data_IF_011831035606
#
_entry.id   IF_011831035606
#
_cell.length_a   1.000
_cell.length_b   1.000
_cell.length_c   1.000
_cell.angle_alpha   90.00
_cell.angle_beta   90.00
_cell.angle_gamma   90.00
#
_symmetry.space_group_name_H-M   'P 1'
#
loop_
_entity.id
_entity.type
_entity.pdbx_description
1 polymer ?
#
# COMPACT_ATOMS: atom_id res chain seq x y z
N UNK A 1 62.29 64.93 22.59
CA UNK A 1 61.04 64.75 22.20
C UNK A 1 60.70 63.54 20.82
N UNK A 2 60.74 62.12 21.34
CA UNK A 2 60.65 61.60 20.68
C UNK A 2 59.29 60.98 20.72
N UNK A 3 58.21 61.63 19.74
CA UNK A 3 57.00 60.97 19.24
C UNK A 3 56.79 59.43 18.89
N UNK A 4 56.03 58.80 20.18
CA UNK A 4 55.83 57.25 19.44
C UNK A 4 54.88 57.43 18.63
N UNK A 5 54.60 56.99 17.56
CA UNK A 5 53.23 56.63 16.77
C UNK A 5 52.90 55.23 16.49
N UNK A 6 51.60 54.96 17.47
CA UNK A 6 51.27 53.84 18.40
C UNK A 6 50.42 53.28 16.48
N UNK A 7 50.63 52.16 15.93
CA UNK A 7 50.00 51.65 14.86
C UNK A 7 49.07 50.80 15.37
N UNK A 8 47.60 51.03 15.84
CA UNK A 8 46.58 50.14 15.99
C UNK A 8 46.41 49.04 14.95
N UNK A 9 46.79 47.98 14.97
CA UNK A 9 46.06 46.61 14.12
C UNK A 9 44.89 45.94 14.38
N UNK A 10 43.80 46.74 13.48
CA UNK A 10 42.66 46.27 13.60
C UNK A 10 42.61 44.79 13.29
N UNK A 11 42.70 43.84 13.90
CA UNK A 11 42.27 42.35 13.93
C UNK A 11 41.22 42.28 13.12
N UNK A 12 40.32 42.35 12.01
CA UNK A 12 38.90 41.71 11.66
C UNK A 12 38.91 39.95 12.18
N UNK A 13 38.24 39.72 13.02
CA UNK A 13 37.77 38.20 13.08
C UNK A 13 36.70 37.91 12.23
N UNK A 14 37.04 37.43 10.95
CA UNK A 14 36.01 36.84 10.19
C UNK A 14 35.43 35.66 10.92
N UNK A 15 34.40 36.02 11.83
CA UNK A 15 33.56 34.96 11.97
C UNK A 15 32.90 34.23 11.12
N UNK A 16 33.44 33.25 10.56
CA UNK A 16 32.59 31.98 9.13
C UNK A 16 31.74 31.82 10.17
N UNK A 17 30.46 32.38 10.56
CA UNK A 17 29.15 31.25 10.94
C UNK A 17 29.20 30.06 10.08
N UNK A 18 29.72 29.14 9.80
CA UNK A 18 29.59 27.83 9.04
C UNK A 18 27.60 28.00 9.27
N UNK A 19 27.36 27.64 8.22
CA UNK A 19 26.12 28.09 8.22
C UNK A 19 25.67 26.51 8.26
N UNK A 20 24.73 25.62 9.19
CA UNK A 20 24.47 24.98 9.83
C UNK A 20 23.58 24.02 8.70
N UNK A 21 23.97 23.21 8.15
CA UNK A 21 23.69 22.17 6.66
C UNK A 21 22.93 20.78 7.33
N UNK A 22 22.82 20.30 8.20
CA UNK A 22 22.67 19.65 8.73
C UNK A 22 20.85 18.80 8.66
N UNK A 23 20.36 19.64 7.89
CA UNK A 23 19.28 19.43 7.31
C UNK A 23 19.25 18.55 5.77
N UNK A 24 20.48 19.15 5.27
CA UNK A 24 21.12 18.16 3.95
C UNK A 24 21.03 16.33 4.59
N UNK A 25 21.23 16.14 5.55
CA UNK A 25 21.49 15.05 6.38
C UNK A 25 20.00 14.22 6.35
N UNK A 26 19.11 14.95 7.03
CA UNK A 26 17.98 14.53 7.05
C UNK A 26 16.96 14.25 5.98
N UNK A 27 17.31 15.22 4.81
CA UNK A 27 16.50 14.78 3.62
C UNK A 27 17.31 13.68 2.56
N UNK A 28 18.20 13.48 3.14
CA UNK A 28 18.82 12.49 1.90
C UNK A 28 18.57 11.02 3.15
N UNK A 29 18.16 10.94 4.37
CA UNK A 29 18.11 9.60 5.12
C UNK A 29 16.74 9.33 4.19
N UNK A 30 16.76 7.82 3.90
CA UNK A 30 15.71 7.17 3.77
C UNK A 30 14.56 7.14 4.54
N UNK A 31 14.92 6.91 6.44
CA UNK A 31 13.94 6.88 7.61
C UNK A 31 13.38 8.51 7.16
N UNK A 32 13.42 9.26 6.63
CA UNK A 32 12.58 10.49 6.39
C UNK A 32 11.45 10.14 5.75
N UNK A 33 11.40 9.91 4.26
CA UNK A 33 10.48 9.44 3.24
C UNK A 33 9.71 8.42 4.20
N UNK A 34 10.31 7.06 4.64
CA UNK A 34 9.90 5.95 5.36
C UNK A 34 8.93 6.20 6.45
N UNK A 35 9.33 7.27 7.30
CA UNK A 35 8.33 8.06 8.26
C UNK A 35 7.39 8.91 7.85
N UNK A 36 7.48 9.50 6.12
CA UNK A 36 6.11 10.03 5.78
C UNK A 36 4.99 9.02 5.19
N UNK A 37 5.69 8.00 4.63
CA UNK A 37 4.77 6.84 4.35
C UNK A 37 3.90 6.09 5.43
N UNK A 38 4.92 6.63 6.64
CA UNK A 38 4.39 5.32 7.85
C UNK A 38 2.89 6.19 8.66
N UNK A 39 3.70 7.53 8.85
CA UNK A 39 2.72 8.65 9.14
C UNK A 39 1.17 8.46 8.38
N UNK A 40 1.51 8.56 6.79
CA UNK A 40 0.03 8.08 5.89
C UNK A 40 -0.85 6.98 6.52
N UNK A 41 -0.18 6.18 6.33
CA UNK A 41 -0.36 4.59 6.88
C UNK A 41 -0.91 4.63 8.49
N UNK A 42 -0.85 5.11 9.28
CA UNK A 42 -1.27 5.92 10.48
C UNK A 42 -2.67 6.75 10.44
N UNK A 43 -2.42 7.62 9.29
CA UNK A 43 -3.81 8.20 9.47
C UNK A 43 -5.08 7.24 8.31
N UNK A 44 -4.66 6.42 7.31
CA UNK A 44 -5.46 5.52 6.67
C UNK A 44 -6.05 4.66 7.57
N UNK A 45 -5.39 4.00 8.90
CA UNK A 45 -5.82 3.50 9.99
C UNK A 45 -7.10 4.16 10.68
N UNK A 46 -6.45 5.06 10.97
CA UNK A 46 -7.00 6.13 12.29
C UNK A 46 -8.86 6.64 11.05
N UNK A 47 -8.45 6.75 9.61
CA UNK A 47 -9.90 6.97 9.21
C UNK A 47 -10.38 5.84 8.50
N UNK A 48 -10.44 4.71 8.67
CA UNK A 48 -10.49 3.39 8.43
C UNK A 48 -10.95 3.01 7.09
N UNK A 49 -9.87 3.51 6.36
CA UNK A 49 -10.18 3.56 4.70
C UNK A 49 -10.48 1.97 4.23
N UNK A 50 -10.81 1.29 3.64
CA UNK A 50 -11.22 0.05 3.01
C UNK A 50 -9.56 -0.24 1.92
N UNK A 51 -9.64 -1.66 1.93
CA UNK A 51 -8.22 -1.97 1.26
C UNK A 51 -8.03 -1.83 -0.02
N UNK A 52 -8.98 -1.46 -1.02
CA UNK A 52 -8.52 -1.16 -2.02
C UNK A 52 -8.70 0.32 -2.45
N UNK A 53 -9.36 1.44 -1.55
CA UNK A 53 -9.24 3.03 -1.31
C UNK A 53 -7.75 3.00 -0.56
N UNK A 54 -7.46 2.31 0.24
CA UNK A 54 -5.84 2.68 0.73
C UNK A 54 -4.95 2.34 -0.37
N UNK A 55 -4.80 1.31 -1.13
CA UNK A 55 -3.99 1.30 -2.35
C UNK A 55 -3.94 2.32 -3.07
N UNK A 56 -4.87 2.94 -2.99
CA UNK A 56 -5.06 4.55 -4.01
C UNK A 56 -4.41 5.32 -3.33
N UNK A 57 -4.38 5.17 -2.34
CA UNK A 57 -3.99 6.37 -1.76
C UNK A 57 -2.46 6.34 -1.03
N UNK A 58 -1.80 5.25 -1.30
CA UNK A 58 -0.64 4.87 -2.00
C UNK A 58 0.00 5.10 -2.83
N UNK A 59 -0.35 4.96 -3.87
CA UNK A 59 0.47 5.13 -5.26
C UNK A 59 0.29 6.01 -5.38
N UNK A 60 -0.53 6.66 -5.60
CA UNK A 60 -0.50 8.45 -6.78
C UNK A 60 0.34 9.68 -5.27
N UNK A 61 0.91 9.31 -4.01
CA UNK A 61 1.22 10.18 -3.39
C UNK A 61 3.08 9.70 -3.72
N UNK A 62 3.10 8.49 -4.20
CA UNK A 62 4.01 7.75 -4.62
C UNK A 62 4.76 7.91 -5.09
N UNK A 63 3.75 7.76 -6.76
CA UNK A 63 3.92 8.27 -7.76
C UNK A 63 4.25 9.79 -7.96
N UNK A 64 4.03 10.88 -6.98
CA UNK A 64 4.62 12.09 -7.30
C UNK A 64 5.80 12.27 -6.55
N UNK A 65 5.94 11.65 -5.82
CA UNK A 65 7.53 11.63 -5.07
C UNK A 65 8.26 10.96 -6.35
N UNK A 66 8.38 9.97 -6.94
CA UNK A 66 9.24 9.42 -7.83
C UNK A 66 9.13 10.77 -9.32
N UNK A 67 7.82 11.07 -9.28
CA UNK A 67 8.14 11.99 -10.84
C UNK A 67 8.89 13.03 -10.34
N UNK A 68 9.36 13.37 -8.78
CA UNK A 68 10.60 14.22 -8.57
C UNK A 68 11.33 13.91 -8.67
N UNK A 69 11.78 13.19 -8.30
CA UNK A 69 13.40 12.56 -7.57
C UNK A 69 13.85 11.55 -8.43
N UNK A 70 13.62 11.51 -9.88
CA UNK A 70 14.04 10.82 -10.84
C UNK A 70 15.16 11.67 -11.64
N UNK A 71 14.88 13.18 -11.25
CA UNK A 71 15.72 14.40 -11.51
C UNK A 71 16.87 14.32 -10.47
N UNK A 72 17.00 13.74 -9.63
CA UNK A 72 18.18 13.31 -8.83
C UNK A 72 19.41 12.65 -9.79
N UNK A 73 19.57 12.02 -10.46
CA UNK A 73 19.91 10.73 -11.45
C UNK A 73 19.05 10.19 -12.66
N UNK A 74 19.29 11.96 -13.19
CA UNK A 74 18.68 11.41 -15.00
C UNK A 74 19.18 10.20 -15.96
N UNK A 75 20.31 10.29 -15.21
CA UNK A 75 20.80 8.51 -16.06
C UNK A 75 20.75 7.47 -16.00
N UNK A 76 20.11 7.81 -14.30
CA UNK A 76 19.51 6.17 -13.87
C UNK A 76 18.17 5.85 -13.86
N UNK A 77 17.62 6.69 -13.73
CA UNK A 77 15.61 6.98 -14.02
C UNK A 77 15.49 7.52 -15.08
N UNK A 78 13.76 6.96 -15.10
CA UNK A 78 13.26 7.46 -16.48
C UNK A 78 11.67 7.81 -15.69
N UNK A 79 11.36 8.86 -16.39
CA UNK A 79 9.78 9.41 -15.91
C UNK A 79 8.52 7.93 -16.38
N UNK A 80 7.81 7.68 -15.61
CA UNK A 80 6.40 7.00 -15.24
C UNK A 80 5.36 7.55 -16.19
N UNK A 81 5.11 8.83 -17.01
CA UNK A 81 4.69 9.42 -18.11
C UNK A 81 4.84 8.59 -19.29
N UNK A 82 3.66 7.71 -19.54
CA UNK A 82 3.74 7.43 -20.86
C UNK A 82 3.87 5.60 -20.74
N UNK A 83 4.07 5.34 -19.49
CA UNK A 83 4.45 3.82 -18.46
C UNK A 83 2.76 3.47 -18.22
N UNK A 84 2.38 4.98 -16.96
CA UNK A 84 0.92 4.79 -16.77
C UNK A 84 0.21 5.04 -17.40
N UNK A 85 -1.31 4.77 -17.32
CA UNK A 85 -2.63 5.25 -18.70
C UNK A 85 -2.55 6.73 -18.15
N UNK A 86 -2.47 7.30 -19.30
CA UNK A 86 -3.01 8.48 -19.23
C UNK A 86 -1.86 9.56 -18.68
N UNK A 87 -1.27 8.94 -17.58
CA UNK A 87 -0.25 9.62 -16.80
C UNK A 87 0.93 10.45 -18.02
N UNK A 88 0.51 12.04 -18.21
CA UNK A 88 1.38 13.06 -18.66
C UNK A 88 2.31 13.44 -18.19
N UNK A 89 3.38 13.82 -18.79
CA UNK A 89 4.84 14.68 -18.07
C UNK A 89 4.64 15.19 -17.00
N UNK A 90 5.10 15.15 -16.11
CA UNK A 90 5.07 16.21 -14.45
C UNK A 90 5.71 16.96 -15.24
N UNK A 91 5.40 18.39 -14.37
CA UNK A 91 6.86 19.95 -14.29
C UNK A 91 8.65 19.59 -14.17
N UNK A 92 9.04 20.15 -15.02
CA UNK A 92 10.12 20.11 -14.52
C UNK A 92 11.08 20.68 -13.70
N UNK A 93 11.82 20.56 -12.52
CA UNK A 93 12.78 21.54 -11.89
C UNK A 93 13.48 22.74 -11.93
N UNK A 94 13.12 23.88 -11.84
CA UNK A 94 13.91 25.16 -11.84
C UNK A 94 15.16 24.72 -11.07
N UNK A 95 15.96 25.88 -11.37
CA UNK A 95 17.78 25.76 -10.18
C UNK A 95 17.09 26.23 -8.58
N UNK A 96 17.95 26.30 -8.15
CA UNK A 96 18.33 25.83 -6.59
C UNK A 96 16.91 24.86 -5.87
N UNK A 97 16.54 24.10 -6.41
CA UNK A 97 15.39 23.14 -6.10
C UNK A 97 16.24 22.04 -5.27
N UNK A 98 15.84 21.56 -3.91
CA UNK A 98 16.00 20.36 -3.06
C UNK A 98 15.20 19.33 -3.74
N UNK A 99 16.09 18.34 -4.54
CA UNK A 99 15.24 17.63 -4.93
C UNK A 99 14.33 16.52 -4.20
N UNK A 100 14.81 15.81 -2.65
CA UNK A 100 14.62 15.66 -1.64
C UNK A 100 12.98 15.88 -1.12
N UNK A 101 13.81 17.33 -0.50
CA UNK A 101 12.60 17.72 0.08
C UNK A 101 11.34 18.23 -1.11
N UNK A 102 11.59 18.10 -2.15
CA UNK A 102 10.27 18.36 -3.51
C UNK A 102 9.82 17.50 -3.33
N UNK A 103 10.00 16.02 -3.54
CA UNK A 103 9.68 14.95 -3.40
C UNK A 103 9.01 14.46 -2.64
N UNK A 104 9.61 14.94 -1.03
CA UNK A 104 8.91 14.51 0.35
C UNK A 104 7.63 15.31 -0.02
N UNK A 105 7.91 16.68 -0.40
CA UNK A 105 6.69 17.73 -0.59
C UNK A 105 5.19 17.03 -1.39
N UNK A 106 6.26 16.42 -2.65
CA UNK A 106 4.69 16.15 -3.68
C UNK A 106 4.10 14.95 -2.77
N UNK A 107 4.81 14.16 -2.14
CA UNK A 107 4.25 12.97 -1.50
C UNK A 107 3.23 13.22 -0.19
N UNK A 108 3.88 14.16 0.38
CA UNK A 108 3.01 14.49 1.86
C UNK A 108 1.85 15.46 0.97
N UNK A 109 1.63 16.18 -0.14
CA UNK A 109 0.98 17.06 -0.37
C UNK A 109 -0.72 15.77 -0.97
N UNK A 110 0.36 14.94 -1.86
CA UNK A 110 -0.85 14.10 -2.67
C UNK A 110 -1.41 13.32 -1.86
N UNK A 111 -0.80 12.94 -0.62
CA UNK A 111 -1.42 12.27 0.42
C UNK A 111 -2.37 12.86 1.47
N UNK A 112 -1.76 13.61 2.11
CA UNK A 112 -2.75 14.51 2.75
C UNK A 112 -4.36 15.22 1.72
N UNK A 113 -4.15 15.50 0.53
CA UNK A 113 -5.26 15.10 -0.18
C UNK A 113 -6.55 14.55 -0.52
N UNK A 114 -6.12 13.22 -0.07
CA UNK A 114 -6.93 11.83 -0.47
C UNK A 114 -7.52 11.23 0.66
N UNK A 115 -6.97 11.77 1.73
CA UNK A 115 -7.69 11.11 3.14
C UNK A 115 -8.65 12.37 4.01
N UNK A 116 -9.25 11.63 5.01
CA UNK A 116 -10.19 12.55 6.18
C UNK A 116 -9.53 13.69 6.94
N UNK A 117 -8.65 12.63 7.32
CA UNK A 117 -8.24 13.42 8.81
C UNK A 117 -6.66 14.59 8.17
N UNK A 118 -6.99 15.04 7.23
CA UNK A 118 -5.65 16.18 7.18
C UNK A 118 -5.48 16.57 7.84
N UNK A 119 -5.92 16.92 9.17
CA UNK A 119 -5.14 18.00 10.13
C UNK A 119 -4.06 17.09 10.62
N UNK A 120 -4.49 15.75 10.70
CA UNK A 120 -3.12 14.85 11.47
C UNK A 120 -1.93 14.66 10.59
N UNK A 121 -2.31 14.92 9.00
CA UNK A 121 -1.33 14.63 8.13
C UNK A 121 -0.20 16.34 8.25
N UNK A 122 -1.50 17.71 8.09
CA UNK A 122 -0.76 18.48 8.23
C UNK A 122 0.04 18.59 9.95
N UNK A 123 0.30 18.52 10.95
CA UNK A 123 0.17 18.64 11.97
C UNK A 123 1.90 17.94 11.84
N UNK A 124 1.45 17.16 11.04
CA UNK A 124 3.06 16.12 10.81
C UNK A 124 4.19 16.88 9.92
N UNK A 125 4.04 17.57 8.94
CA UNK A 125 4.42 18.43 7.77
C UNK A 125 4.55 19.55 8.57
N UNK A 126 3.98 20.27 9.09
CA UNK A 126 4.59 21.70 9.84
C UNK A 126 5.93 20.44 11.17
N UNK A 127 5.97 20.29 11.25
CA UNK A 127 6.72 18.97 12.65
C UNK A 127 8.04 19.02 11.77
N UNK A 128 7.87 18.61 10.58
CA UNK A 128 8.81 18.38 9.82
C UNK A 128 9.83 19.75 9.50
N UNK A 129 8.85 20.62 9.19
CA UNK A 129 9.43 21.51 7.90
C UNK A 129 9.83 22.67 9.73
N UNK A 130 9.36 22.57 10.74
CA UNK A 130 10.53 23.37 11.91
C UNK A 130 11.49 22.53 12.10
N UNK A 131 11.64 21.38 12.24
CA UNK A 131 12.59 20.39 12.51
C UNK A 131 14.35 20.99 11.26
N UNK A 132 13.27 20.67 10.18
CA UNK A 132 14.51 20.83 8.76
C UNK A 132 14.91 22.70 9.36
N UNK A 133 14.35 23.44 9.13
CA UNK A 133 14.79 24.77 9.68
C UNK A 133 15.84 25.17 10.73
N UNK A 134 15.27 24.35 11.78
CA UNK A 134 16.66 24.19 12.84
C UNK A 134 17.64 23.67 12.80
N UNK A 135 17.52 22.85 11.46
CA UNK A 135 19.11 22.43 11.00
C UNK A 135 19.47 22.73 9.98
N UNK A 136 19.09 24.75 9.97
CA UNK A 136 19.76 25.66 8.71
C UNK A 136 18.97 25.55 7.40
N UNK A 137 17.76 24.70 6.85
CA UNK A 137 17.51 24.89 5.66
C UNK A 137 16.60 26.17 5.21
N UNK A 138 17.63 26.97 4.55
CA UNK A 138 17.52 27.89 3.52
C UNK A 138 15.94 28.36 3.39
N UNK A 139 15.44 29.60 3.95
CA UNK A 139 14.33 29.64 3.44
C UNK A 139 14.44 30.01 1.79
N UNK A 140 15.12 30.28 0.88
CA UNK A 140 15.44 30.38 -0.45
C UNK A 140 15.24 28.60 -0.75
N UNK A 141 15.54 27.85 -0.66
CA UNK A 141 15.93 26.30 -0.62
C UNK A 141 14.19 25.85 -0.16
N UNK A 142 14.02 26.17 0.60
CA UNK A 142 12.42 25.80 1.21
C UNK A 142 11.57 26.32 -0.03
N UNK A 143 11.71 27.27 0.07
CA UNK A 143 10.81 28.19 -0.69
C UNK A 143 10.61 27.67 -2.22
N UNK A 144 11.89 27.58 -3.12
CA UNK A 144 11.90 26.64 -4.54
C UNK A 144 11.21 25.45 -4.45
N UNK A 145 11.97 24.43 -3.06
CA UNK A 145 11.46 23.13 -3.10
C UNK A 145 10.17 22.97 -2.96
N UNK A 146 9.16 23.66 -2.05
CA UNK A 146 8.21 23.58 -2.03
C UNK A 146 7.22 23.92 -3.09
N UNK A 147 7.50 24.59 -3.88
CA UNK A 147 6.70 25.46 -4.85
C UNK A 147 7.15 24.42 -6.27
N UNK A 148 8.33 23.72 -6.23
CA UNK A 148 7.98 22.43 -7.15
C UNK A 148 7.29 21.72 -7.08
N UNK A 149 7.44 20.85 -5.65
CA UNK A 149 6.72 19.75 -5.42
C UNK A 149 5.15 20.05 -5.31
N UNK A 150 5.16 21.47 -5.24
CA UNK A 150 3.47 21.54 -5.18
C UNK A 150 3.02 21.42 -6.93
N UNK A 151 3.82 21.90 -8.09
CA UNK A 151 3.19 21.73 -9.19
C UNK A 151 3.45 19.91 -9.86
N UNK A 152 3.87 19.56 -8.76
CA UNK A 152 4.06 17.99 -9.60
C UNK A 152 3.23 17.55 -8.73
N UNK A 153 2.38 17.75 -7.51
CA UNK A 153 1.62 17.58 -6.88
C UNK A 153 0.08 17.54 -7.50
N UNK A 154 0.06 19.11 -7.76
CA UNK A 154 -1.41 19.45 -8.25
C UNK A 154 -1.49 18.76 -9.82
N UNK A 155 -0.30 18.44 -10.89
CA UNK A 155 -0.23 17.13 -11.53
C UNK A 155 -0.57 15.87 -11.38
N UNK A 156 -0.48 15.36 -10.46
CA UNK A 156 -0.30 14.17 -10.12
C UNK A 156 -2.17 14.07 -9.47
N UNK A 157 -2.49 15.14 -8.52
CA UNK A 157 -3.71 15.24 -8.28
C UNK A 157 -5.16 15.66 -9.51
N UNK A 158 -4.63 16.23 -10.36
CA UNK A 158 -5.82 16.71 -11.69
C UNK A 158 -5.45 14.89 -12.64
N UNK A 159 -4.56 14.71 -12.56
CA UNK A 159 -4.79 13.32 -13.64
C UNK A 159 -5.31 11.72 -12.38
N UNK A 160 -5.13 12.14 -10.86
CA UNK A 160 -6.20 11.58 -10.17
C UNK A 160 -7.31 11.41 -10.16
N UNK A 161 -8.04 12.62 -10.38
CA UNK A 161 -8.72 13.09 -10.36
C UNK A 161 -10.15 12.12 -11.64
N UNK A 162 -9.34 11.39 -12.47
CA UNK A 162 -9.92 10.93 -13.89
C UNK A 162 -10.20 9.90 -13.66
N UNK A 163 -9.71 9.12 -12.46
CA UNK A 163 -9.98 7.92 -12.41
C UNK A 163 -11.00 7.16 -11.94
N UNK A 164 -12.37 8.21 -12.02
CA UNK A 164 -13.22 7.61 -11.87
C UNK A 164 -13.55 7.41 -10.46
N UNK A 165 -13.19 7.23 -9.34
CA UNK A 165 -13.26 7.45 -7.56
C UNK A 165 -14.17 7.89 -7.69
N UNK A 166 -14.33 9.27 -7.34
CA UNK A 166 -15.49 9.96 -7.73
C UNK A 166 -16.73 10.05 -8.20
N UNK A 167 -16.70 9.29 -9.32
CA UNK A 167 -18.33 8.96 -9.85
C UNK A 167 -18.63 7.33 -9.48
N UNK A 168 -17.90 6.39 -8.77
CA UNK A 168 -18.01 5.35 -8.00
C UNK A 168 -19.02 5.44 -7.08
N UNK A 169 -18.41 6.71 -6.71
CA UNK A 169 -19.33 7.06 -4.89
C UNK A 169 -20.44 7.47 -5.06
N UNK A 170 -21.64 7.37 -6.38
CA UNK A 170 -22.59 7.65 -6.61
C UNK A 170 -23.42 6.34 -7.49
N UNK A 171 -22.46 5.24 -7.87
CA UNK A 171 -23.54 4.61 -8.46
C UNK A 171 -24.25 3.49 -7.46
N UNK A 172 -25.25 2.84 -8.18
CA UNK A 172 -26.34 2.17 -6.84
C UNK A 172 -25.09 1.20 -5.95
N UNK A 173 -25.85 1.01 -5.08
CA UNK A 173 -24.83 0.11 -4.24
C UNK A 173 -25.15 -1.52 -4.38
N UNK A 174 -24.54 -2.46 -3.91
CA UNK A 174 -25.06 -3.85 -4.25
C UNK A 174 -26.54 -4.08 -3.58
N UNK A 175 -27.48 -4.85 -4.29
CA UNK A 175 -28.16 -5.12 -4.22
C UNK A 175 -28.38 -7.00 -3.91
N UNK A 176 -28.78 -7.29 -2.41
CA UNK A 176 -28.64 -8.58 -2.45
C UNK A 176 -29.51 -9.72 -2.69
N UNK A 177 -28.52 -10.83 -3.39
CA UNK A 177 -29.48 -11.97 -4.61
C UNK A 177 -30.28 -13.02 -3.62
N UNK A 178 -31.22 -13.48 -3.79
CA UNK A 178 -31.78 -14.67 -3.18
C UNK A 178 -30.97 -15.96 -3.63
N UNK A 179 -30.30 -15.97 -4.98
CA UNK A 179 -29.42 -16.86 -4.94
C UNK A 179 -28.88 -17.62 -3.88
N UNK A 180 -28.68 -19.06 -3.45
CA UNK A 180 -27.72 -20.04 -2.16
C UNK A 180 -26.25 -19.28 -2.41
N UNK A 181 -26.14 -19.66 -3.68
CA UNK A 181 -24.44 -19.05 -4.49
C UNK A 181 -24.36 -17.66 -3.96
N UNK A 182 -25.03 -16.62 -3.83
CA UNK A 182 -24.61 -15.59 -3.62
C UNK A 182 -24.28 -14.71 -3.18
N UNK A 183 -23.17 -13.96 -2.45
CA UNK A 183 -22.29 -13.08 -1.44
C UNK A 183 -23.61 -12.67 -0.71
N UNK A 184 -24.03 -12.46 0.53
CA UNK A 184 -24.55 -12.06 1.40
C UNK A 184 -23.96 -11.64 2.59
N UNK A 185 -23.95 -10.38 3.24
CA UNK A 185 -23.66 -9.87 4.20
C UNK A 185 -23.37 -10.85 5.70
N UNK A 186 -22.47 -10.75 6.02
CA UNK A 186 -22.01 -11.81 7.45
C UNK A 186 -22.14 -11.33 8.26
N UNK A 187 -22.40 -11.63 9.97
CA UNK A 187 -22.24 -11.01 11.45
C UNK A 187 -20.92 -10.60 11.51
N UNK A 188 -21.01 -9.85 12.48
CA UNK A 188 -21.73 -9.20 13.15
C UNK A 188 -22.43 -7.82 13.02
N UNK A 189 -22.64 -7.49 12.11
CA UNK A 189 -22.87 -6.11 11.67
C UNK A 189 -23.43 -6.38 10.20
N UNK A 190 -23.46 -7.34 9.38
CA UNK A 190 -23.72 -7.24 8.41
C UNK A 190 -23.59 -6.05 7.53
N UNK A 191 -22.70 -5.35 7.55
CA UNK A 191 -21.98 -5.03 6.69
C UNK A 191 -22.52 -4.98 5.11
N UNK A 192 -22.85 -3.60 4.37
CA UNK A 192 -23.01 -3.34 3.06
C UNK A 192 -21.31 -3.66 1.98
N UNK A 193 -21.87 -4.38 0.95
CA UNK A 193 -20.76 -4.95 0.02
C UNK A 193 -19.67 -3.37 0.15
N UNK A 194 -17.96 -3.75 -0.05
CA UNK A 194 -17.13 -3.00 -0.25
C UNK A 194 -16.87 -2.66 -1.16
N UNK A 195 -16.94 -1.63 -1.91
CA UNK A 195 -16.01 -0.73 -3.19
C UNK A 195 -16.99 -1.72 -4.11
N UNK A 196 -18.19 -1.83 -4.52
CA UNK A 196 -19.21 -3.07 -5.79
C UNK A 196 -18.49 -2.62 -7.31
N UNK A 197 -17.84 -1.26 -7.28
CA UNK A 197 -17.65 -0.79 -8.51
C UNK A 197 -16.15 -0.38 -8.78
N UNK A 198 -15.17 -1.04 -8.05
CA UNK A 198 -13.85 -0.76 -7.86
C UNK A 198 -13.04 -1.37 -9.11
N UNK A 199 -13.71 -1.78 -10.09
CA UNK A 199 -13.45 -2.37 -11.37
C UNK A 199 -13.52 -1.21 -11.97
N UNK A 200 -14.31 -0.25 -12.29
CA UNK A 200 -14.49 1.41 -13.10
C UNK A 200 -13.15 1.53 -12.40
N UNK A 201 -12.71 1.99 -11.63
CA UNK A 201 -11.72 2.74 -11.45
C UNK A 201 -10.22 2.30 -12.26
N UNK A 202 -9.84 3.41 -13.09
CA UNK A 202 -9.10 3.20 -14.25
C UNK A 202 -7.82 2.78 -13.63
N UNK A 203 -7.38 1.46 -14.49
CA UNK A 203 -6.01 0.96 -13.61
C UNK A 203 -4.54 1.71 -14.16
N UNK A 204 -3.31 1.33 -13.48
CA UNK A 204 -2.25 2.34 -13.76
C UNK A 204 -0.87 1.72 -14.53
N UNK A 205 -1.21 0.32 -14.54
CA UNK A 205 -0.09 -0.64 -15.84
C UNK A 205 -0.72 -1.97 -16.21
N UNK A 206 -1.64 -2.73 -16.09
CA UNK A 206 -2.82 -3.22 -16.28
C UNK A 206 -3.81 -2.52 -17.88
N UNK A 207 -4.21 -3.37 -18.61
CA UNK A 207 -4.52 -3.14 -20.14
C UNK A 207 -6.16 -2.94 -19.47
N UNK A 208 -6.56 -3.46 -18.54
CA UNK A 208 -8.14 -3.72 -17.99
C UNK A 208 -8.29 -4.16 -16.80
N UNK A 209 -9.35 -4.14 -15.85
CA UNK A 209 -9.83 -5.02 -14.51
C UNK A 209 -9.88 -6.44 -14.41
N UNK A 210 -10.39 -6.37 -15.81
CA UNK A 210 -10.43 -8.08 -16.67
C UNK A 210 -9.59 -8.90 -17.22
N UNK A 211 -8.33 -8.31 -17.40
CA UNK A 211 -7.14 -8.58 -17.81
C UNK A 211 -6.63 -9.57 -17.51
N UNK A 212 -6.71 -10.41 -16.13
CA UNK A 212 -6.11 -11.21 -15.55
C UNK A 212 -7.38 -12.08 -14.92
N UNK A 213 -8.64 -12.11 -15.63
CA UNK A 213 -9.52 -13.32 -15.34
C UNK A 213 -9.32 -14.49 -14.94
N UNK A 214 -9.77 -14.74 -12.92
CA UNK A 214 -8.97 -16.32 -13.26
C UNK A 214 -10.01 -17.08 -13.61
N UNK A 215 -9.90 -18.56 -13.56
CA UNK A 215 -10.80 -19.51 -13.76
C UNK A 215 -12.16 -19.39 -13.05
N UNK A 216 -13.04 -20.00 -13.81
CA UNK A 216 -14.37 -19.58 -13.04
C UNK A 216 -14.21 -20.60 -11.52
N UNK A 217 -15.13 -19.64 -10.41
CA UNK A 217 -15.48 -20.65 -9.19
C UNK A 217 -16.08 -21.84 -9.64
N UNK A 218 -15.92 -23.08 -8.77
CA UNK A 218 -16.41 -24.18 -8.73
C UNK A 218 -17.72 -23.56 -8.43
N UNK A 219 -18.79 -24.71 -9.17
CA UNK A 219 -20.20 -24.27 -8.98
C UNK A 219 -20.92 -24.60 -7.41
N UNK A 220 -21.82 -24.15 -7.21
CA UNK A 220 -22.01 -24.27 -5.56
C UNK A 220 -22.94 -25.46 -5.39
N UNK A 221 -22.89 -26.40 -4.85
CA UNK A 221 -22.88 -27.75 -5.04
C UNK A 221 -23.04 -28.44 -3.32
N UNK A 222 -24.16 -28.47 -2.44
CA UNK A 222 -24.16 -28.91 -1.00
C UNK A 222 -24.41 -30.92 -1.61
N UNK A 223 -23.66 -31.22 -2.83
CA UNK A 223 -23.71 -32.68 -2.31
C UNK A 223 -22.63 -33.54 -2.40
N UNK A 224 -22.33 -34.86 -1.30
CA UNK A 224 -21.19 -35.29 -1.30
C UNK A 224 -20.98 -35.74 -2.39
N UNK A 225 -19.50 -35.71 -2.29
CA UNK A 225 -18.08 -35.98 -3.27
C UNK A 225 -18.24 -34.44 -4.23
N UNK A 226 -18.97 -34.06 -4.11
CA UNK A 226 -18.52 -32.27 -5.14
C UNK A 226 -17.36 -31.42 -4.68
N UNK A 227 -16.89 -31.07 -5.64
CA UNK A 227 -15.24 -30.31 -5.93
C UNK A 227 -16.18 -29.32 -4.56
N UNK A 228 -17.29 -28.20 -4.68
CA UNK A 228 -17.56 -27.07 -3.68
C UNK A 228 -17.58 -27.73 -2.22
N UNK A 229 -18.47 -29.02 -2.06
CA UNK A 229 -18.62 -29.36 -1.26
C UNK A 229 -17.29 -30.26 -0.30
N UNK A 230 -16.37 -30.80 -0.94
CA UNK A 230 -15.17 -30.86 0.05
C UNK A 230 -14.13 -29.68 0.05
N UNK A 231 -14.49 -29.08 -0.65
CA UNK A 231 -13.85 -27.42 0.05
C UNK A 231 -13.97 -26.36 0.93
N UNK A 232 -15.67 -26.63 0.96
CA UNK A 232 -16.49 -26.26 2.36
C UNK A 232 -16.41 -26.69 3.87
N UNK A 233 -15.98 -28.66 3.29
CA UNK A 233 -15.57 -29.55 4.16
C UNK A 233 -14.44 -28.85 4.78
N UNK A 234 -13.39 -28.68 3.89
CA UNK A 234 -12.34 -28.58 4.57
C UNK A 234 -12.04 -27.35 5.65
N UNK A 235 -13.01 -26.14 4.93
CA UNK A 235 -12.78 -24.88 5.64
C UNK A 235 -13.43 -25.29 6.75
N UNK A 236 -14.74 -25.95 6.82
CA UNK A 236 -14.99 -26.81 8.55
C UNK A 236 -14.31 -27.10 9.69
N UNK A 237 -13.60 -28.19 8.68
CA UNK A 237 -12.78 -29.45 9.89
C UNK A 237 -11.29 -28.99 10.23
N UNK A 238 -10.93 -27.91 9.44
CA UNK A 238 -9.63 -27.12 9.36
C UNK A 238 -9.83 -26.00 10.86
N UNK A 239 -11.00 -25.16 10.37
CA UNK A 239 -11.77 -24.01 11.66
C UNK A 239 -11.77 -24.78 13.18
N UNK A 240 -12.17 -26.16 12.91
CA UNK A 240 -12.34 -26.86 14.47
C UNK A 240 -10.83 -27.47 14.87
N UNK A 241 -9.92 -27.37 14.39
CA UNK A 241 -8.83 -28.21 14.69
C UNK A 241 -7.42 -27.60 14.57
N UNK A 242 -7.46 -26.24 14.36
CA UNK A 242 -6.59 -25.47 14.36
C UNK A 242 -5.69 -25.57 15.60
N UNK A 243 -3.96 -25.80 15.21
CA UNK A 243 -2.94 -25.00 16.34
C UNK A 243 -2.67 -24.22 16.48
N UNK A 244 -1.95 -24.08 17.31
CA UNK A 244 -1.27 -22.59 17.73
C UNK A 244 -0.53 -21.71 16.68
N UNK A 245 0.34 -22.33 15.47
CA UNK A 245 1.37 -21.96 14.96
C UNK A 245 0.22 -21.60 13.29
N UNK A 246 -0.73 -22.02 13.25
CA UNK A 246 -2.27 -21.98 12.03
C UNK A 246 -3.12 -20.72 13.09
N UNK A 247 -3.33 -21.07 14.15
CA UNK A 247 -4.13 -19.51 14.73
C UNK A 247 -3.19 -18.47 14.58
N UNK A 248 -1.48 -18.32 15.25
CA UNK A 248 -1.13 -17.10 14.96
C UNK A 248 -0.91 -16.49 13.46
N UNK A 249 -0.84 -17.64 12.44
CA UNK A 249 -0.59 -16.99 11.23
C UNK A 249 -1.99 -16.48 10.58
N UNK A 250 -2.99 -16.88 11.41
CA UNK A 250 -4.51 -16.28 11.10
C UNK A 250 -4.24 -15.00 11.37
N UNK A 251 -3.76 -14.65 12.96
CA UNK A 251 -3.82 -13.40 13.63
C UNK A 251 -3.23 -12.78 12.76
N UNK A 252 -1.45 -12.76 12.86
CA UNK A 252 -0.86 -12.27 11.67
C UNK A 252 -1.09 -11.37 10.94
N UNK A 253 -1.57 -12.11 9.67
CA UNK A 253 -2.69 -11.71 8.89
C UNK A 253 -3.63 -10.91 8.76
N UNK A 254 -4.08 -11.34 10.02
CA UNK A 254 -5.23 -10.21 9.86
C UNK A 254 -5.59 -8.60 9.71
N UNK A 255 -5.55 -8.51 8.39
CA UNK A 255 -5.30 -6.79 8.58
C UNK A 255 -6.66 -6.20 7.80
N UNK A 256 -7.94 -6.58 8.64
CA UNK A 256 -9.25 -6.21 8.56
C UNK A 256 -9.78 -5.39 8.99
N UNK A 257 -9.83 -3.90 8.51
CA UNK A 257 -9.88 -2.92 9.57
C UNK A 257 -11.28 -2.68 9.56
N UNK A 258 -12.19 -3.27 9.44
CA UNK A 258 -13.65 -3.73 9.64
C UNK A 258 -13.86 -4.73 10.83
N UNK A 259 -13.13 -5.29 11.39
CA UNK A 259 -12.97 -5.68 13.14
C UNK A 259 -13.80 -5.06 14.01
N UNK A 260 -15.27 -5.72 14.45
CA UNK A 260 -15.94 -4.89 15.76
C UNK A 260 -16.42 -5.77 16.65
N UNK A 261 -16.12 -4.88 17.47
CA UNK A 261 -16.80 -5.90 19.39
C UNK A 261 -17.94 -5.32 19.65
N UNK A 262 -19.19 -5.81 19.70
CA UNK A 262 -20.12 -5.15 20.67
C UNK A 262 -20.26 -5.32 22.16
N UNK A 263 -20.66 -4.90 23.11
CA UNK A 263 -21.19 -4.35 24.42
C UNK A 263 -22.23 -4.06 24.22
N UNK A 264 -23.27 -4.51 24.41
CA UNK A 264 -24.63 -4.67 24.53
C UNK A 264 -24.99 -3.13 23.42
N UNK A 265 -25.04 -1.77 23.62
CA UNK A 265 -25.45 -1.22 22.68
C UNK A 265 -24.08 -0.44 22.07
N UNK A 266 -22.79 -0.54 22.65
CA UNK A 266 -21.62 0.25 22.05
C UNK A 266 -20.99 -0.96 21.31
N UNK A 267 -20.53 -0.69 19.96
CA UNK A 267 -19.86 -0.95 18.94
C UNK A 267 -18.19 -0.53 19.15
N UNK A 268 -17.34 -1.04 19.36
CA UNK A 268 -16.13 -1.31 18.92
C UNK A 268 -15.35 -1.40 18.03
N UNK A 269 -14.56 -0.56 17.21
CA UNK A 269 -13.80 -1.08 16.07
C UNK A 269 -12.52 -1.27 16.57
N UNK A 270 -12.10 -2.41 16.27
CA UNK A 270 -10.28 -2.54 16.11
C UNK A 270 -10.17 -1.95 15.28
N UNK A 271 -8.78 -1.24 14.81
CA UNK A 271 -8.48 -0.36 13.83
C UNK A 271 -6.96 -1.48 13.74
N UNK A 272 -7.32 -2.13 12.46
CA UNK A 272 -6.23 -2.44 11.84
C UNK A 272 -5.49 -1.67 10.92
N UNK A 273 -4.14 -2.36 10.45
CA UNK A 273 -3.80 -1.92 9.26
C UNK A 273 -3.92 -2.48 7.92
N UNK A 274 -4.22 -2.49 6.83
CA UNK A 274 -5.28 -2.99 5.28
C UNK A 274 -3.97 -3.59 5.06
N UNK A 275 -4.12 -5.23 4.42
CA UNK A 275 -3.24 -5.95 3.77
C UNK A 275 -2.22 -5.07 2.85
N UNK A 276 -2.45 -4.14 2.28
CA UNK A 276 -1.67 -3.13 1.10
C UNK A 276 -0.82 -2.31 2.78
N UNK A 277 -0.95 -1.86 3.25
CA UNK A 277 -0.78 -1.22 4.38
C UNK A 277 0.77 -2.18 5.16
N UNK A 278 0.29 -3.18 5.66
CA UNK A 278 1.35 -4.01 5.34
C UNK A 278 2.49 -4.62 4.39
N UNK A 279 2.25 -4.34 3.47
CA UNK A 279 3.22 -4.86 2.63
C UNK A 279 3.95 -3.24 2.29
N UNK A 280 3.07 -2.34 2.73
CA UNK A 280 4.22 -1.28 2.37
C UNK A 280 5.39 -0.68 3.83
N UNK A 281 4.73 -1.78 5.03
CA UNK A 281 5.23 -1.89 6.08
C UNK A 281 6.57 -2.79 5.37
N UNK A 282 6.15 -3.85 5.27
CA UNK A 282 7.40 -5.08 4.14
C UNK A 282 8.58 -4.01 3.20
N UNK A 283 8.10 -3.34 3.05
CA UNK A 283 8.96 -2.25 1.70
C UNK A 283 9.68 -1.34 2.68
N UNK A 284 9.56 -0.93 4.41
CA UNK A 284 10.31 -0.18 4.80
C UNK A 284 11.17 -0.99 5.53
N UNK A 285 11.15 -2.17 6.14
CA UNK A 285 11.82 -3.36 6.20
C UNK A 285 13.19 -3.51 5.57
N UNK A 286 12.10 -3.98 4.27
CA UNK A 286 13.37 -4.55 2.82
C UNK A 286 14.68 -3.30 2.51
N UNK A 287 13.64 -2.11 2.59
CA UNK A 287 14.74 -1.31 2.32
C UNK A 287 15.97 -0.43 2.74
N UNK A 288 15.34 -0.26 4.09
CA UNK A 288 16.18 -0.61 5.82
C UNK A 288 17.58 -1.53 5.48
N UNK A 289 16.72 -2.52 5.52
CA UNK A 289 18.12 -3.87 5.78
C UNK A 289 18.74 -3.85 4.38
N UNK A 290 18.39 -3.55 3.13
CA UNK A 290 19.36 -3.59 1.94
C UNK A 290 20.52 -2.02 1.86
N UNK A 291 19.64 -1.30 2.90
CA UNK A 291 20.72 -0.21 2.52
C UNK A 291 20.09 0.81 1.78
N UNK A 292 19.05 0.97 1.55
CA UNK A 292 18.92 1.47 -0.18
C UNK A 292 19.20 3.18 0.87
N UNK A 293 19.46 3.99 -0.94
CA UNK A 293 19.09 5.52 -0.87
C UNK A 293 17.55 6.27 -0.34
N UNK A 294 17.74 7.24 -0.22
CA UNK A 294 16.33 7.81 -0.31
C UNK A 294 15.41 7.36 -1.80
N UNK A 295 16.52 7.66 -2.95
CA UNK A 295 15.66 7.72 -3.99
C UNK A 295 15.35 6.43 -4.71
N UNK A 296 16.36 5.38 -4.31
CA UNK A 296 15.93 3.73 -4.25
C UNK A 296 14.51 3.33 -3.44
N UNK A 297 14.48 4.17 -1.95
CA UNK A 297 13.33 3.93 -1.52
C UNK A 297 12.34 4.33 -1.29
N UNK A 298 12.16 5.61 -2.22
CA UNK A 298 11.12 5.92 -3.49
C UNK A 298 10.67 4.83 -4.18
N UNK A 299 11.44 4.84 -5.34
CA UNK A 299 11.59 3.81 -6.01
C UNK A 299 10.38 2.90 -5.69
N UNK A 300 10.89 2.04 -4.64
CA UNK A 300 10.31 0.64 -4.16
C UNK A 300 8.93 1.15 -3.88
N UNK A 301 8.71 2.16 -3.40
CA UNK A 301 7.43 1.87 -2.65
C UNK A 301 6.63 2.42 -3.64
N UNK A 302 7.06 3.19 -4.98
CA UNK A 302 6.48 3.19 -6.02
C UNK A 302 5.87 2.53 -6.97
N UNK A 303 7.12 1.05 -6.91
CA UNK A 303 6.45 0.15 -8.00
C UNK A 303 6.19 -0.60 -7.43
N UNK A 304 6.04 -0.99 -5.81
CA UNK A 304 4.72 -1.71 -4.68
C UNK A 304 3.50 -1.27 -4.85
N UNK A 305 3.51 0.41 -4.33
CA UNK A 305 2.00 0.29 -4.45
C UNK A 305 1.28 0.73 -5.51
N UNK A 306 2.19 0.56 -7.18
CA UNK A 306 1.16 0.68 -8.26
C UNK A 306 1.10 -0.94 -8.50
N UNK A 307 1.37 -1.65 -7.67
CA UNK A 307 1.43 -3.44 -8.02
C UNK A 307 0.11 -4.07 -6.84
N UNK A 308 0.10 -3.28 -5.87
CA UNK A 308 -0.76 -3.16 -4.94
C UNK A 308 -2.44 -2.88 -5.98
N UNK A 309 -2.10 -1.30 -6.44
CA UNK A 309 -3.62 -0.85 -6.51
C UNK A 309 -4.03 -1.88 -8.07
N UNK A 310 -3.28 -2.32 -8.73
CA UNK A 310 -3.35 -2.63 -10.01
C UNK A 310 -4.23 -3.94 -9.67
N UNK A 311 -3.13 -5.02 -8.49
CA UNK A 311 -4.46 -6.53 -7.91
C UNK A 311 -5.30 -6.10 -7.49
N UNK A 312 -5.40 -5.11 -6.83
CA UNK A 312 -7.28 -4.51 -6.36
C UNK A 312 -8.21 -4.46 -7.20
N UNK A 313 -7.84 -3.71 -8.17
CA UNK A 313 -8.73 -3.92 -8.90
C UNK A 313 -8.60 -5.14 -10.42
N UNK A 314 -7.79 -5.46 -10.46
CA UNK A 314 -8.05 -7.17 -11.03
C UNK A 314 -9.72 -8.15 -9.70
N UNK A 315 -8.62 -7.91 -8.58
CA UNK A 315 -9.10 -9.14 -7.65
C UNK A 315 -10.33 -8.43 -7.64
N UNK A 316 -11.11 -6.89 -7.46
CA UNK A 316 -12.43 -6.71 -6.91
C UNK A 316 -13.02 -6.91 -8.29
N UNK A 317 -12.42 -6.67 -9.66
CA UNK A 317 -13.60 -7.17 -10.36
C UNK A 317 -14.02 -8.70 -10.63
N UNK A 318 -12.78 -9.76 -10.34
CA UNK A 318 -13.62 -10.88 -10.35
C UNK A 318 -14.57 -11.32 -9.16
N UNK A 319 -14.64 -10.38 -8.00
CA UNK A 319 -15.41 -10.47 -6.53
C UNK A 319 -17.05 -10.25 -6.90
N UNK A 320 -16.89 -8.91 -7.79
CA UNK A 320 -18.09 -8.31 -7.63
C UNK A 320 -18.78 -9.18 -9.59
N UNK A 321 -17.86 -9.47 -9.68
CA UNK A 321 -18.58 -10.32 -11.28
C UNK A 321 -18.89 -11.40 -10.71
N UNK A 322 -18.18 -12.65 -10.20
CA UNK A 322 -18.57 -13.91 -9.62
C UNK A 322 -19.60 -14.00 -8.62
N UNK A 323 -19.38 -12.91 -7.32
CA UNK A 323 -20.13 -12.92 -6.17
C UNK A 323 -20.05 -13.91 -5.33
N UNK A 324 -19.29 -14.73 -5.13
CA UNK A 324 -19.29 -16.22 -4.50
C UNK A 324 -19.77 -15.81 -2.67
N UNK A 325 -20.37 -16.52 -2.53
CA UNK A 325 -20.34 -16.93 -0.71
C UNK A 325 -19.60 -17.57 0.09
N UNK A 326 -19.56 -16.65 1.21
CA UNK A 326 -18.54 -17.04 2.48
C UNK A 326 -18.94 -18.16 2.63
N UNK A 327 -17.51 -18.87 3.00
CA UNK A 327 -17.74 -20.11 4.16
C UNK A 327 -18.75 -20.44 5.33
N UNK A 328 -18.66 -19.14 6.37
CA UNK A 328 -19.46 -19.18 7.44
C UNK A 328 -20.85 -19.06 7.17
N UNK A 329 -21.43 -18.41 5.63
CA UNK A 329 -22.95 -17.93 5.31
C UNK A 329 -23.04 -19.59 5.09
N UNK A 330 -22.67 -20.64 4.38
CA UNK A 330 -22.72 -21.62 4.14
C UNK A 330 -22.79 -23.08 5.25
N UNK A 331 -21.91 -22.86 5.88
CA UNK A 331 -22.09 -23.31 7.01
C UNK A 331 -22.95 -23.47 8.45
N UNK A 332 -23.03 -22.37 8.64
CA UNK A 332 -24.16 -21.95 9.72
C UNK A 332 -25.61 -21.59 9.10
N UNK A 333 -25.63 -22.18 7.47
CA UNK A 333 -27.30 -22.76 7.18
C UNK A 333 -27.40 -23.94 6.93
N UNK A 334 -26.44 -24.85 6.85
CA UNK A 334 -26.60 -26.08 5.98
C UNK A 334 -25.73 -27.15 6.91
N UNK A 335 -24.81 -26.67 7.83
CA UNK A 335 -24.02 -27.77 8.47
C UNK A 335 -24.15 -27.38 10.29
N UNK A 336 -23.71 -26.24 10.73
CA UNK A 336 -23.49 -25.81 11.56
C UNK A 336 -24.13 -24.58 12.30
N UNK A 337 -25.28 -24.31 13.02
CA UNK A 337 -25.95 -23.14 13.09
C UNK A 337 -25.03 -22.00 14.18
N UNK A 338 -24.01 -22.61 15.52
CA UNK A 338 -23.05 -22.10 15.68
C UNK A 338 -21.74 -21.91 15.34
N UNK A 339 -21.09 -22.08 14.45
CA UNK A 339 -20.29 -22.18 13.67
C UNK A 339 -19.95 -20.79 13.68
N UNK A 340 -17.95 -20.47 14.13
CA UNK A 340 -17.74 -19.14 13.82
C UNK A 340 -16.17 -19.29 13.26
N UNK A 341 -16.25 -18.63 12.18
CA UNK A 341 -15.09 -18.63 11.63
C UNK A 341 -13.64 -17.82 13.23
N UNK A 342 -12.49 -18.34 12.99
CA UNK A 342 -11.38 -17.51 13.69
C UNK A 342 -11.63 -16.17 13.38
N UNK A 343 -11.60 -15.72 12.36
CA UNK A 343 -11.45 -14.42 11.47
C UNK A 343 -12.83 -14.00 11.44
N UNK A 344 -13.00 -12.45 11.83
CA UNK A 344 -14.03 -11.84 11.12
C UNK A 344 -14.25 -11.84 9.81
N UNK A 345 -15.31 -12.32 9.02
CA UNK A 345 -15.56 -12.28 7.82
C UNK A 345 -15.81 -10.71 7.19
N UNK A 346 -15.11 -10.84 5.88
CA UNK A 346 -14.71 -9.01 5.99
C UNK A 346 -16.48 -9.26 4.67
N UNK A 347 -16.43 -7.75 4.65
CA UNK A 347 -18.18 -7.22 3.97
C UNK A 347 -18.09 -7.27 2.19
N UNK A 348 -17.43 -8.42 1.96
CA UNK A 348 -17.15 -8.28 0.26
C UNK A 348 -17.12 -9.88 0.09
N UNK A 349 -17.43 -10.08 -1.69
CA UNK A 349 -17.57 -11.45 -1.80
C UNK A 349 -15.98 -12.65 -2.01
N UNK A 350 -16.13 -13.78 -1.85
CA UNK A 350 -15.31 -14.56 -1.66
C UNK A 350 -14.45 -14.51 -2.08
N UNK A 351 -14.61 -14.99 -3.48
CA UNK A 351 -13.56 -15.20 -4.65
C UNK A 351 -13.08 -14.03 -5.47
N UNK A 352 -11.92 -13.98 -5.92
CA UNK A 352 -10.78 -14.56 -5.51
C UNK A 352 -10.05 -13.77 -3.88
N UNK A 353 -9.40 -14.59 -3.15
CA UNK A 353 -8.85 -13.86 -1.67
C UNK A 353 -8.19 -12.66 -1.93
N UNK A 354 -8.72 -12.11 -1.66
CA UNK A 354 -7.65 -10.57 -1.71
C UNK A 354 -6.66 -9.96 -1.30
N UNK A 355 -6.27 -11.23 0.17
CA UNK A 355 -4.78 -11.17 0.47
C UNK A 355 -4.20 -12.04 -0.22
N UNK A 356 -4.32 -13.14 -1.37
CA UNK A 356 -3.38 -13.90 -2.01
C UNK A 356 -3.06 -13.31 -3.09
N UNK A 357 -3.90 -12.81 -3.60
CA UNK A 357 -3.61 -11.72 -4.93
C UNK A 357 -2.60 -10.48 -4.81
N UNK A 358 -3.11 -9.69 -4.07
CA UNK A 358 -2.33 -8.43 -3.60
C UNK A 358 -1.29 -9.20 -2.80
N UNK A 359 -0.86 -10.02 -2.00
CA UNK A 359 0.54 -10.70 -1.27
C UNK A 359 1.16 -10.67 -2.39
N UNK A 360 0.78 -12.02 -3.44
CA UNK A 360 1.70 -12.28 -4.14
C UNK A 360 2.14 -11.36 -5.50
N UNK A 361 1.29 -10.36 -5.64
CA UNK A 361 1.61 -9.08 -6.29
C UNK A 361 2.93 -8.27 -5.58
N UNK A 362 2.66 -7.85 -4.35
CA UNK A 362 3.35 -7.45 -4.11
C UNK A 362 5.00 -7.98 -4.04
N UNK A 363 4.60 -9.38 -3.44
CA UNK A 363 6.27 -10.14 -3.25
C UNK A 363 7.34 -10.17 -4.77
N UNK A 364 6.39 -10.53 -5.65
CA UNK A 364 7.18 -10.31 -6.73
C UNK A 364 7.71 -8.98 -7.22
N UNK A 365 6.44 -8.20 -6.86
CA UNK A 365 7.71 -6.59 -7.40
C UNK A 365 8.66 -6.53 -6.42
N UNK A 366 9.13 -6.96 -5.33
CA UNK A 366 9.93 -6.84 -4.69
C UNK A 366 10.81 -8.40 -4.78
N UNK A 367 10.24 -9.20 -5.12
CA UNK A 367 11.85 -10.11 -5.46
C UNK A 367 12.37 -9.65 -6.84
N UNK A 368 11.83 -9.10 -7.83
CA UNK A 368 12.26 -8.25 -8.93
C UNK A 368 13.22 -7.62 -8.74
N UNK A 369 13.27 -6.48 -7.38
CA UNK A 369 14.01 -5.55 -7.32
C UNK A 369 15.07 -6.17 -6.38
N UNK A 370 14.88 -6.98 -5.37
CA UNK A 370 15.83 -7.33 -4.34
C UNK A 370 16.37 -9.20 -4.84
N UNK A 371 16.11 -9.80 -5.25
CA UNK A 371 15.91 -11.42 -5.14
C UNK A 371 15.39 -12.31 -4.65
N UNK A 372 15.49 -13.51 -4.90
CA UNK A 372 14.49 -14.25 -4.86
C UNK A 372 14.80 -14.88 -3.22
N UNK A 373 16.41 -14.84 -2.71
CA UNK A 373 16.48 -15.54 -1.29
C UNK A 373 17.07 -13.87 -0.39
N UNK A 374 15.73 -13.09 -0.03
CA UNK A 374 15.89 -12.01 0.81
C UNK A 374 14.80 -12.32 1.76
N UNK A 375 15.69 -12.60 2.96
CA UNK A 375 15.23 -13.03 4.10
C UNK A 375 14.98 -11.87 5.18
N UNK A 376 14.03 -11.85 5.53
CA UNK A 376 13.36 -10.35 6.35
C UNK A 376 12.35 -11.47 7.61
N UNK A 377 12.76 -10.00 8.96
CA UNK A 377 11.92 -10.25 10.20
C UNK A 377 10.86 -9.30 10.05
N UNK A 378 9.61 -9.71 9.59
CA UNK A 378 8.10 -8.52 9.71
C UNK A 378 8.07 -8.03 11.27
N UNK A 379 8.48 -6.71 11.36
CA UNK A 379 7.74 -6.53 12.12
C UNK A 379 6.91 -5.35 12.00
N UNK A 380 6.09 -5.55 11.44
CA UNK A 380 4.44 -4.69 10.77
C UNK A 380 3.35 -4.58 12.07
N UNK A 381 3.64 -6.12 12.37
CA UNK A 381 1.87 -5.93 13.42
C UNK A 381 2.90 -5.85 14.57
N UNK A 382 3.95 -5.58 15.01
CA UNK A 382 4.34 -5.26 16.63
C UNK A 382 3.32 -4.27 17.41
N UNK A 383 3.07 -3.09 16.53
CA UNK A 383 2.41 -1.95 16.84
C UNK A 383 1.19 -2.34 17.55
N UNK A 384 0.78 -3.26 16.65
CA UNK A 384 -0.66 -3.62 16.99
C UNK A 384 -0.78 -4.84 18.27
N UNK A 385 0.79 -5.73 18.99
CA UNK A 385 0.47 -6.55 20.00
C UNK A 385 0.94 -7.80 19.12
N UNK A 386 1.20 -8.04 18.29
CA UNK A 386 1.55 -9.41 17.81
C UNK A 386 3.06 -9.55 17.72
N UNK A 387 3.76 -10.91 17.55
CA UNK A 387 5.46 -11.00 17.77
C UNK A 387 5.79 -10.81 16.12
N UNK A 388 6.84 -10.26 15.57
CA UNK A 388 7.32 -10.38 14.42
C UNK A 388 7.41 -11.86 13.99
N UNK A 389 7.55 -12.12 12.62
CA UNK A 389 7.61 -13.00 12.17
C UNK A 389 8.61 -13.36 10.78
N UNK A 390 9.16 -14.16 10.74
CA UNK A 390 10.68 -14.49 10.20
C UNK A 390 9.85 -14.83 8.60
N UNK A 391 10.78 -14.65 7.89
CA UNK A 391 10.65 -15.06 6.53
C UNK A 391 11.94 -15.08 5.33
N UNK A 392 12.30 -16.52 4.98
CA UNK A 392 13.30 -16.04 4.29
C UNK A 392 13.19 -15.74 2.63
N UNK A 393 11.94 -15.50 2.15
CA UNK A 393 11.92 -14.38 0.76
C UNK A 393 10.67 -13.91 0.78
N UNK A 394 10.45 -13.23 -0.36
CA UNK A 394 8.71 -12.44 -0.17
C UNK A 394 7.76 -13.30 -0.85
N UNK A 395 8.17 -14.22 -0.95
CA UNK A 395 7.56 -15.33 -2.22
C UNK A 395 6.88 -15.80 -0.74
N UNK A 396 7.57 -16.41 0.00
CA UNK A 396 7.27 -17.28 1.45
C UNK A 396 6.25 -16.52 2.28
N UNK A 397 6.11 -15.05 2.53
CA UNK A 397 5.94 -14.07 3.49
C UNK A 397 4.04 -14.06 2.61
N UNK A 398 4.35 -13.87 1.55
CA UNK A 398 2.93 -14.16 0.52
C UNK A 398 2.38 -15.19 0.44
N UNK A 399 3.03 -16.68 0.87
CA UNK A 399 2.44 -17.91 0.95
C UNK A 399 1.24 -18.13 2.25
N UNK A 400 2.38 -17.53 3.28
CA UNK A 400 1.45 -17.78 4.81
C UNK A 400 0.48 -16.75 4.51
N UNK A 401 0.52 -15.25 4.02
CA UNK A 401 -0.86 -14.37 3.81
C UNK A 401 -1.88 -15.30 2.89
N UNK A 402 -1.39 -15.92 2.06
CA UNK A 402 -2.42 -16.76 1.09
C UNK A 402 -3.21 -17.73 1.94
N UNK A 403 -2.45 -19.05 2.59
CA UNK A 403 -3.21 -19.70 3.49
C UNK A 403 -3.73 -19.69 4.95
N UNK A 404 -3.11 -18.18 5.79
CA UNK A 404 -3.82 -17.75 6.53
C UNK A 404 -5.34 -17.62 6.30
N UNK A 405 -5.56 -17.40 5.04
CA UNK A 405 -7.43 -17.15 4.94
C UNK A 405 -8.29 -18.55 5.28
N UNK A 406 -7.54 -19.64 5.01
CA UNK A 406 -8.67 -20.67 5.29
C UNK A 406 -7.95 -20.90 6.56
N UNK A 407 -7.09 -20.79 7.76
CA UNK A 407 -6.92 -21.26 8.88
C UNK A 407 -7.72 -19.95 9.72
N UNK A 408 -7.71 -19.08 9.02
CA UNK A 408 -8.91 -17.51 9.26
C UNK A 408 -10.62 -18.23 9.24
N UNK A 409 -10.95 -19.21 8.65
CA UNK A 409 -12.11 -19.86 7.96
C UNK A 409 -13.03 -19.05 6.98
N UNK A 410 -12.50 -17.83 6.34
CA UNK A 410 -12.92 -17.28 5.74
C UNK A 410 -12.49 -17.44 4.14
N UNK A 411 -12.25 -18.21 3.57
CA UNK A 411 -11.91 -18.54 2.23
C UNK A 411 -12.01 -20.19 2.42
N UNK A 412 -12.30 -20.20 0.89
CA UNK A 412 -11.95 -21.51 0.22
C UNK A 412 -10.74 -21.94 -0.40
N UNK A 413 -10.19 -23.08 -0.72
CA UNK A 413 -9.15 -22.98 -0.96
C UNK A 413 -9.02 -22.38 -2.52
N UNK A 414 -9.34 -23.00 -2.96
CA UNK A 414 -9.72 -22.71 -4.79
C UNK A 414 -9.44 -20.90 -4.82
N UNK A 415 -10.07 -20.44 -4.06
CA UNK A 415 -9.77 -18.84 -3.95
C UNK A 415 -8.61 -18.14 -3.60
N UNK A 416 -8.20 -18.96 -2.27
CA UNK A 416 -6.73 -19.02 -2.15
C UNK A 416 -5.95 -19.38 -3.45
N UNK A 417 -6.14 -20.46 -3.73
CA UNK A 417 -4.93 -20.53 -4.96
C UNK A 417 -4.69 -19.73 -6.25
N UNK A 418 -6.03 -19.79 -6.87
CA UNK A 418 -6.18 -19.38 -7.87
C UNK A 418 -6.18 -17.65 -7.77
N UNK A 419 -6.62 -16.78 -6.69
CA UNK A 419 -5.77 -15.90 -6.10
C UNK A 419 -4.17 -15.41 -5.73
N UNK A 420 -3.80 -16.61 -5.92
CA UNK A 420 -2.08 -16.32 -5.94
C UNK A 420 -1.23 -16.48 -7.48
N UNK A 421 -2.13 -16.99 -8.37
CA UNK A 421 -2.09 -17.05 -9.69
C UNK A 421 -2.32 -15.94 -10.19
N UNK A 422 -3.37 -15.50 -9.74
CA UNK A 422 -4.21 -14.10 -10.24
C UNK A 422 -3.26 -12.83 -9.93
N UNK A 423 -2.08 -13.27 -8.89
CA UNK A 423 -1.44 -11.75 -8.09
C UNK A 423 -0.40 -12.03 -8.78
N UNK A 424 0.15 -13.38 -8.94
CA UNK A 424 1.73 -13.44 -10.02
C UNK A 424 1.18 -13.13 -11.43
N UNK A 425 -0.03 -13.22 -12.39
CA UNK A 425 0.24 -12.92 -13.56
C UNK A 425 0.00 -11.40 -13.34
N UNK A 426 -0.46 -10.23 -12.24
CA UNK A 426 -0.62 -9.18 -12.29
C UNK A 426 0.97 -8.49 -12.05
N UNK A 427 1.40 -9.20 -11.04
CA UNK A 427 2.75 -8.52 -10.63
C UNK A 427 3.38 -9.09 -11.69
N UNK A 428 3.89 -10.24 -12.36
CA UNK A 428 4.82 -10.05 -13.87
C UNK A 428 4.65 -9.16 -14.69
N UNK A 429 3.23 -8.99 -15.46
CA UNK A 429 2.50 -7.87 -16.20
C UNK A 429 3.23 -6.38 -15.56
N UNK A 430 3.08 -6.21 -14.25
CA UNK A 430 3.38 -4.81 -14.05
C UNK A 430 4.85 -4.66 -13.89
N UNK A 431 5.76 -5.80 -13.05
CA UNK A 431 7.34 -5.59 -13.60
C UNK A 431 7.90 -5.44 -15.26
N UNK A 432 7.35 -6.35 -15.58
CA UNK A 432 7.36 -6.14 -17.39
C UNK A 432 7.34 -5.03 -17.80
N UNK A 433 6.22 -4.12 -17.58
CA UNK A 433 5.81 -3.22 -18.18
C UNK A 433 5.98 -1.79 -17.90
N UNK A 434 6.47 -1.62 -16.33
CA UNK A 434 6.91 -0.61 -15.58
C UNK A 434 7.97 -0.31 -15.38
N UNK A 435 9.26 0.34 -16.17
CA UNK A 435 10.50 0.54 -16.23
C UNK A 435 10.90 1.60 -15.50
N UNK A 436 11.21 2.21 -14.41
CA UNK A 436 11.91 3.03 -13.30
C UNK A 436 12.84 3.83 -13.60
N UNK A 437 13.92 2.27 -14.22
CA UNK A 437 15.39 2.61 -14.79
C UNK A 437 15.70 2.50 -16.05
N UNK A 438 16.42 3.19 -16.33
CA UNK A 438 17.00 3.45 -17.90
C UNK A 438 17.73 1.60 -17.81
N UNK A 439 17.58 1.44 -18.91
CA UNK A 439 18.58 -0.07 -19.12
C UNK A 439 20.08 0.77 -19.59
N UNK A 440 21.17 0.06 -19.25
CA UNK A 440 22.76 0.18 -19.64
C UNK A 440 23.07 0.72 -20.46
N UNK A 441 22.12 0.79 -21.71
CA UNK A 441 22.24 0.86 -23.57
C UNK A 441 21.93 2.53 -23.64
N UNK A 442 21.09 2.66 -22.79
CA UNK A 442 20.30 4.17 -23.00
C UNK A 442 21.62 5.07 -22.08
N UNK A 443 21.71 4.99 -21.31
CA UNK A 443 22.26 6.01 -19.88
C UNK A 443 23.50 6.91 -20.86
N UNK A 444 24.20 6.33 -22.34
CA UNK A 444 25.52 6.36 -23.02
C UNK A 444 25.23 7.51 -24.18
N UNK A 445 23.96 8.19 -23.37
CA UNK A 445 23.79 9.43 -25.09
C UNK A 445 23.64 10.76 -24.35
#
# INVERSE_FOLDING_TARGET
MKKITGFFLLIFLNFSCEQDESYKQVLTDPETFQAAVKQLTDVIVYDIFSPPVASRIYSYPSIAAFEVIRHIDPSKYRTLAGQITDLTKAPEPVDEVNLHLASLHAYLTVGKALIFSEEKMQTYIDKLYERLEDKGLPRSVKKASLAYGTQVANHILEWSGGDMYKQTRTFPKYTIQDEPEKWKPTPPDYMEGIEPHWREIRPLVIDSAGQFEPIDPEAFSLEEGTEFHRQLMEVYEVGKSLDEEQTAIAEFWDCNPYVSHHRGHAMFATKKITPGGHWMGIVAIATRQAGNSFDETVEVYTKTSISLFDAFISCWDEKWRSIVIRPETVINQYLDEDWLPLLQTPPFPEYTSGHSVISRAAAITLTDYYGDDFAFNDTTEVEYGLPAREFESFLQASEEAAISRLYGGIHYMMAIENGVDQGEEVGKFVIANLKTRKEAQEATF
#
